data_IF_144785655705
#
_entry.id   IF_144785655705
#
_cell.length_a   1.000
_cell.length_b   1.000
_cell.length_c   1.000
_cell.angle_alpha   90.00
_cell.angle_beta   90.00
_cell.angle_gamma   90.00
#
_symmetry.space_group_name_H-M   'P 1'
#
loop_
_entity.id
_entity.type
_entity.pdbx_description
1 polymer ?
#
# COMPACT_ATOMS: atom_id res chain seq x y z
N UNK A 1 8.89 20.47 7.56
CA UNK A 1 7.94 20.81 6.86
C UNK A 1 8.14 21.30 5.33
N UNK A 2 7.46 21.43 4.38
CA UNK A 2 7.30 21.51 3.41
C UNK A 2 5.90 22.32 2.46
N UNK A 3 5.92 23.30 1.87
CA UNK A 3 5.05 23.73 1.13
C UNK A 3 5.75 23.90 -0.54
N UNK A 4 4.39 23.27 -1.02
CA UNK A 4 4.53 23.03 -2.72
C UNK A 4 3.84 24.36 -3.38
N UNK A 5 4.54 25.05 -4.41
CA UNK A 5 4.62 26.19 -4.92
C UNK A 5 4.20 25.90 -6.25
N UNK A 6 3.31 26.74 -7.40
CA UNK A 6 3.44 26.97 -9.00
C UNK A 6 4.05 27.19 -9.13
N UNK A 7 5.25 26.34 -10.29
CA UNK A 7 6.35 26.46 -11.03
C UNK A 7 6.07 28.09 -11.31
N UNK A 8 5.32 28.41 -12.01
CA UNK A 8 5.04 29.74 -13.21
C UNK A 8 5.00 30.75 -12.68
N UNK A 9 3.84 31.48 -11.30
CA UNK A 9 3.67 32.10 -10.85
C UNK A 9 4.11 32.51 -9.18
N UNK A 10 4.43 31.27 -8.32
CA UNK A 10 4.86 31.22 -7.39
C UNK A 10 3.62 30.84 -6.32
N UNK A 11 2.28 30.54 -6.70
CA UNK A 11 1.39 30.44 -5.77
C UNK A 11 1.64 29.26 -4.53
N UNK A 12 1.15 29.14 -3.37
CA UNK A 12 0.96 28.13 -2.86
C UNK A 12 -0.30 27.25 -3.10
N UNK A 13 0.13 26.00 -3.03
CA UNK A 13 -0.32 25.35 -4.15
C UNK A 13 -1.21 24.29 -2.39
N UNK A 14 -0.51 24.09 -1.54
CA UNK A 14 -0.98 22.97 -0.60
C UNK A 14 -0.98 23.96 0.67
N UNK A 15 -1.07 23.09 2.15
CA UNK A 15 -0.74 23.65 2.92
C UNK A 15 0.76 22.96 3.89
N UNK A 16 1.47 23.25 4.72
CA UNK A 16 2.53 23.06 4.99
C UNK A 16 2.05 21.44 5.42
N UNK A 17 3.21 20.41 4.84
CA UNK A 17 3.01 19.33 4.70
C UNK A 17 4.64 18.48 5.10
N UNK A 18 4.44 17.41 6.15
CA UNK A 18 5.40 16.36 6.53
C UNK A 18 5.86 15.66 5.47
N UNK A 19 6.80 15.14 5.20
CA UNK A 19 7.03 13.93 4.21
C UNK A 19 7.20 12.49 4.94
N UNK A 20 6.52 11.60 3.99
CA UNK A 20 6.48 10.13 4.83
C UNK A 20 6.55 9.26 3.46
N UNK A 21 6.93 8.13 3.93
CA UNK A 21 6.88 7.07 3.02
C UNK A 21 5.77 6.79 2.12
N UNK A 22 5.93 6.48 0.65
CA UNK A 22 5.03 6.05 -0.08
C UNK A 22 4.50 4.67 0.26
N UNK A 23 2.73 5.39 0.50
CA UNK A 23 1.85 3.84 1.16
C UNK A 23 1.98 2.35 0.25
N UNK A 24 2.28 1.54 0.67
CA UNK A 24 1.81 0.41 -0.12
C UNK A 24 1.05 -0.15 -1.24
N UNK A 25 -0.36 0.67 -0.47
CA UNK A 25 -1.44 0.59 -1.31
C UNK A 25 -1.81 2.37 -2.25
N UNK A 26 -0.46 2.44 -2.73
CA UNK A 26 -0.73 4.12 -3.07
C UNK A 26 -1.34 4.07 -4.68
N UNK A 27 -1.01 2.35 -5.20
CA UNK A 27 -1.36 2.29 -6.95
C UNK A 27 -2.31 1.36 -6.84
N UNK A 28 -2.94 1.07 -5.50
CA UNK A 28 -4.20 -0.02 -5.74
C UNK A 28 -5.70 0.13 -5.96
N UNK A 29 -6.01 -0.63 -7.44
CA UNK A 29 -6.97 -0.36 -7.26
C UNK A 29 -7.54 -1.84 -6.45
N UNK A 30 -9.11 -1.52 -5.64
CA UNK A 30 -9.53 -2.41 -4.88
C UNK A 30 -10.84 -2.48 -5.00
N UNK A 31 -11.49 -4.04 -5.03
CA UNK A 31 -13.15 -4.33 -4.99
C UNK A 31 -13.00 -3.44 -6.64
N UNK A 32 -14.59 -3.15 -6.72
CA UNK A 32 -15.88 -2.69 -7.76
C UNK A 32 -16.71 -2.01 -7.39
N UNK A 33 -16.44 -0.35 -7.77
CA UNK A 33 -18.03 0.14 -7.17
C UNK A 33 -17.64 0.94 -5.74
N UNK A 34 -16.76 0.49 -5.34
CA UNK A 34 -16.59 0.89 -3.69
C UNK A 34 -15.62 2.27 -3.60
N UNK A 35 -16.46 2.74 -2.43
CA UNK A 35 -15.65 4.34 -1.99
C UNK A 35 -14.46 4.14 -1.15
N UNK A 36 -13.18 4.10 -1.76
CA UNK A 36 -11.98 4.07 -0.75
C UNK A 36 -11.47 5.35 0.23
N UNK A 37 -11.11 5.76 1.19
CA UNK A 37 -10.77 6.68 1.87
C UNK A 37 -9.78 6.97 0.89
N UNK A 38 -9.30 8.27 1.98
CA UNK A 38 -8.18 9.37 1.63
C UNK A 38 -6.86 8.65 1.89
N UNK A 39 -5.88 8.82 0.36
CA UNK A 39 -4.27 7.60 0.48
C UNK A 39 -3.43 8.23 1.40
N UNK A 40 -3.66 9.47 1.77
CA UNK A 40 -2.91 10.12 2.55
C UNK A 40 -3.31 10.88 4.28
N UNK A 41 -2.64 10.41 5.13
CA UNK A 41 -2.95 11.61 6.37
C UNK A 41 -2.61 12.95 5.92
N UNK A 42 -4.01 13.68 6.36
CA UNK A 42 -3.58 15.00 6.19
C UNK A 42 -2.91 15.78 6.59
N UNK A 43 -2.00 16.84 6.40
CA UNK A 43 -0.63 17.71 6.92
C UNK A 43 0.54 16.24 6.44
N UNK A 44 0.79 15.35 5.94
CA UNK A 44 1.66 14.49 4.77
C UNK A 44 1.61 14.41 3.71
N UNK A 45 3.04 14.09 2.92
CA UNK A 45 2.91 13.90 1.28
C UNK A 45 4.33 13.03 1.20
N UNK A 46 3.89 12.05 0.63
CA UNK A 46 4.84 10.67 -0.13
C UNK A 46 5.29 11.76 -1.81
N UNK A 47 6.96 11.06 -2.26
CA UNK A 47 7.22 11.20 -3.41
C UNK A 47 6.92 9.94 -4.18
N UNK A 48 6.32 9.94 -4.98
CA UNK A 48 6.39 8.63 -6.31
C UNK A 48 7.89 9.15 -7.33
N UNK A 49 8.67 8.04 -6.52
CA UNK A 49 9.98 8.07 -7.50
C UNK A 49 10.07 7.10 -8.85
N UNK A 50 8.72 6.50 -8.90
CA UNK A 50 8.72 5.74 -10.61
C UNK A 50 7.81 6.72 -11.24
N UNK A 51 7.95 7.00 -12.30
CA UNK A 51 7.06 7.51 -13.41
C UNK A 51 5.67 6.37 -13.55
N UNK A 52 4.53 7.11 -13.59
CA UNK A 52 3.04 6.48 -13.20
C UNK A 52 2.92 7.07 -14.97
N UNK A 53 2.74 8.28 -15.37
CA UNK A 53 1.76 7.97 -16.86
C UNK A 53 2.47 9.45 -17.50
N UNK A 54 2.85 8.97 -18.86
CA UNK A 54 1.43 8.17 -19.87
C UNK A 54 2.17 7.05 -20.19
N UNK A 55 1.33 5.92 -20.35
CA UNK A 55 1.80 4.63 -20.13
C UNK A 55 1.98 4.12 -21.87
N UNK A 56 3.09 3.53 -22.06
CA UNK A 56 3.25 2.56 -23.34
C UNK A 56 2.78 1.17 -23.17
N UNK A 57 2.44 0.58 -24.02
CA UNK A 57 2.03 -0.50 -24.44
C UNK A 57 3.24 -1.05 -25.68
N UNK A 58 3.73 -2.02 -25.24
CA UNK A 58 4.99 -3.06 -25.50
C UNK A 58 5.07 -2.97 -27.33
N UNK A 59 6.65 -2.13 -27.43
CA UNK A 59 7.37 -2.55 -28.23
C UNK A 59 9.12 -2.95 -27.61
N UNK A 60 9.28 -4.60 -27.67
CA UNK A 60 10.15 -4.63 -27.20
C UNK A 60 11.62 -3.60 -26.35
N UNK A 61 11.40 -3.63 -25.02
CA UNK A 61 12.22 -2.76 -24.56
C UNK A 61 13.32 -3.58 -24.13
N UNK A 62 14.32 -2.97 -24.13
CA UNK A 62 16.01 -3.15 -23.87
C UNK A 62 16.07 -4.31 -22.69
N UNK A 63 15.86 -5.07 -22.44
CA UNK A 63 16.34 -5.95 -21.07
C UNK A 63 17.20 -4.81 -19.88
N UNK A 64 18.48 -4.37 -20.35
CA UNK A 64 19.31 -3.42 -19.57
C UNK A 64 18.95 -2.32 -19.46
N UNK A 65 17.73 -1.64 -20.12
CA UNK A 65 17.20 -0.65 -20.05
C UNK A 65 15.97 -0.58 -18.66
N UNK A 66 15.14 -1.78 -19.09
CA UNK A 66 14.50 -1.77 -18.22
C UNK A 66 15.34 -1.96 -16.46
N UNK A 67 16.44 -2.90 -16.91
CA UNK A 67 17.07 -2.93 -15.69
C UNK A 67 17.75 -1.95 -14.49
N UNK A 68 18.44 -0.77 -15.79
CA UNK A 68 18.92 0.70 -15.21
C UNK A 68 17.38 1.07 -14.44
N UNK A 69 16.67 1.13 -14.88
CA UNK A 69 14.96 1.39 -14.25
C UNK A 69 14.56 0.30 -13.26
N UNK A 70 15.44 -0.47 -12.45
CA UNK A 70 15.05 -1.11 -11.48
C UNK A 70 13.96 -2.81 -11.70
N UNK A 71 13.77 -2.63 -13.33
CA UNK A 71 12.58 -3.57 -13.60
C UNK A 71 13.14 -4.66 -13.96
N UNK A 72 13.42 -6.15 -13.70
CA UNK A 72 13.86 -6.65 -14.19
C UNK A 72 12.64 -8.10 -14.32
N UNK A 73 11.33 -8.16 -14.79
CA UNK A 73 10.87 -8.71 -14.78
C UNK A 73 9.90 -8.20 -16.05
N UNK A 74 9.20 -8.92 -17.25
CA UNK A 74 8.13 -8.11 -18.41
C UNK A 74 7.27 -7.64 -17.87
N UNK A 75 7.39 -6.11 -18.14
CA UNK A 75 6.05 -4.78 -17.67
C UNK A 75 5.63 -5.20 -18.94
N UNK A 76 4.26 -5.39 -18.76
CA UNK A 76 3.08 -4.99 -20.07
C UNK A 76 3.19 -3.73 -20.34
N UNK A 77 3.40 -2.58 -19.80
CA UNK A 77 3.72 -1.59 -20.10
C UNK A 77 4.96 -0.67 -19.19
N UNK A 78 5.04 0.49 -19.98
CA UNK A 78 6.61 1.18 -19.26
C UNK A 78 6.29 2.83 -19.28
N UNK A 79 6.30 3.52 -18.23
CA UNK A 79 5.79 4.57 -18.23
C UNK A 79 6.95 5.34 -18.68
N UNK A 80 6.56 6.37 -19.60
CA UNK A 80 7.84 7.64 -20.40
C UNK A 80 7.33 8.70 -19.35
N UNK A 81 6.42 8.68 -18.18
CA UNK A 81 5.96 9.64 -17.34
C UNK A 81 7.21 10.54 -16.46
N UNK A 82 7.55 11.79 -16.17
CA UNK A 82 8.48 12.29 -15.07
C UNK A 82 8.22 11.52 -13.88
N UNK A 83 9.31 11.47 -13.50
CA UNK A 83 9.32 10.72 -11.80
C UNK A 83 8.94 11.66 -10.64
N UNK A 84 9.03 11.46 -9.31
CA UNK A 84 9.02 12.83 -8.20
C UNK A 84 7.55 13.46 -8.17
N UNK A 85 6.19 12.62 -8.65
CA UNK A 85 5.24 13.31 -8.95
C UNK A 85 4.75 12.74 -7.07
N UNK A 86 4.30 14.25 -6.48
CA UNK A 86 4.63 14.36 -4.94
C UNK A 86 2.58 14.06 -4.84
N UNK A 87 2.36 12.65 -4.04
CA UNK A 87 0.93 12.43 -3.57
C UNK A 87 0.29 13.37 -2.10
N UNK A 88 -0.03 13.55 -2.05
CA UNK A 88 -0.75 14.65 -1.05
C UNK A 88 -2.43 14.28 -0.48
N UNK A 89 -3.32 14.45 0.59
CA UNK A 89 -4.60 14.37 0.74
C UNK A 89 -5.16 15.42 -0.24
N UNK A 90 -6.53 15.13 -0.74
CA UNK A 90 -7.03 16.19 -1.42
C UNK A 90 -7.76 17.67 -0.48
N UNK A 91 -7.65 17.07 0.73
CA UNK A 91 -7.96 18.76 1.50
C UNK A 91 -6.69 19.45 1.62
N UNK A 92 -5.41 18.84 1.98
CA UNK A 92 -4.22 19.59 1.89
C UNK A 92 -3.84 20.61 1.12
N UNK A 93 -4.49 20.49 -0.78
CA UNK A 93 -4.27 21.99 -1.61
C UNK A 93 -5.17 23.10 -1.24
N UNK A 94 -4.88 23.45 -1.87
CA UNK A 94 -5.14 25.43 -1.67
C UNK A 94 -4.53 25.68 -3.53
N UNK A 95 -5.23 26.99 -3.91
CA UNK A 95 -5.41 27.84 -4.30
C UNK A 95 -5.60 26.94 -5.99
N UNK A 96 -6.03 25.69 -5.92
CA UNK A 96 -6.42 25.05 -7.14
C UNK A 96 -7.88 25.29 -7.59
N UNK A 97 -8.19 25.28 -9.13
CA UNK A 97 -9.40 24.98 -9.37
C UNK A 97 -9.47 23.22 -10.08
N UNK A 98 -10.46 22.76 -10.13
CA UNK A 98 -10.95 21.34 -10.98
C UNK A 98 -11.44 22.01 -12.26
N UNK A 99 -10.82 20.90 -13.02
CA UNK A 99 -11.23 21.19 -14.40
C UNK A 99 -12.09 19.62 -14.68
N UNK A 100 -13.79 19.91 -14.28
CA UNK A 100 -14.60 18.80 -14.92
C UNK A 100 -14.51 18.09 -16.19
N UNK A 101 -13.77 18.81 -17.31
CA UNK A 101 -14.04 18.18 -18.56
C UNK A 101 -12.61 17.29 -18.70
N UNK A 102 -11.98 17.37 -18.07
CA UNK A 102 -10.95 16.17 -17.93
C UNK A 102 -10.92 14.90 -16.95
N UNK A 103 -12.04 14.57 -16.91
CA UNK A 103 -12.68 13.59 -15.81
C UNK A 103 -11.70 11.88 -16.06
N UNK A 104 -11.48 11.64 -17.16
CA UNK A 104 -11.12 10.99 -17.90
C UNK A 104 -11.95 9.31 -18.20
N UNK A 105 -11.71 8.22 -17.96
CA UNK A 105 -12.67 7.31 -18.00
C UNK A 105 -13.52 6.70 -17.07
N UNK A 106 -13.30 7.81 -16.09
CA UNK A 106 -13.77 7.04 -14.82
C UNK A 106 -15.45 7.13 -14.80
N UNK A 107 -16.19 6.25 -13.74
CA UNK A 107 -17.29 5.83 -14.15
C UNK A 107 -18.09 6.81 -12.70
N UNK A 108 -17.24 7.43 -11.35
CA UNK A 108 -17.60 8.02 -10.64
C UNK A 108 -17.03 9.07 -10.05
N UNK A 109 -15.97 9.35 -10.80
CA UNK A 109 -15.05 10.10 -9.99
C UNK A 109 -14.17 10.84 -11.22
N UNK A 110 -12.86 11.02 -10.57
CA UNK A 110 -11.89 11.31 -11.61
C UNK A 110 -10.68 10.35 -11.50
N UNK A 111 -10.33 10.02 -12.41
CA UNK A 111 -9.44 8.42 -12.25
C UNK A 111 -7.99 9.09 -12.88
N UNK A 112 -7.68 10.29 -13.19
CA UNK A 112 -6.62 11.12 -13.31
C UNK A 112 -6.17 10.13 -14.66
N UNK A 113 -6.56 9.39 -15.98
CA UNK A 113 -5.93 8.64 -16.41
C UNK A 113 -5.71 10.38 -17.91
N UNK A 114 -6.53 11.10 -17.95
CA UNK A 114 -6.21 12.36 -18.95
C UNK A 114 -5.05 13.09 -18.60
N UNK A 115 -4.24 12.99 -17.31
CA UNK A 115 -3.18 13.80 -16.82
C UNK A 115 -4.04 14.89 -16.13
N UNK A 116 -2.97 15.62 -15.38
CA UNK A 116 -3.62 17.60 -15.11
C UNK A 116 -5.04 17.21 -15.11
N UNK A 117 -5.94 17.52 -13.95
CA UNK A 117 -7.30 18.28 -14.21
C UNK A 117 -7.73 19.10 -13.39
N UNK A 118 -6.21 19.34 -12.60
CA UNK A 118 -6.54 21.04 -11.39
C UNK A 118 -5.65 21.45 -12.18
N UNK A 119 -5.68 22.67 -11.89
CA UNK A 119 -4.82 24.24 -12.39
C UNK A 119 -5.05 25.33 -11.15
N UNK A 120 -3.66 25.80 -11.32
CA UNK A 120 -3.22 26.45 -10.60
C UNK A 120 -4.15 28.11 -10.73
N UNK A 121 -5.31 28.81 -9.65
CA UNK A 121 -6.18 29.32 -9.57
C UNK A 121 -5.75 30.59 -9.89
N UNK A 122 -4.50 30.79 -9.40
CA UNK A 122 -3.70 32.50 -10.38
C UNK A 122 -3.28 32.93 -11.64
N UNK A 123 -2.74 31.23 -12.37
CA UNK A 123 -2.20 31.61 -13.65
C UNK A 123 -2.73 30.60 -14.72
N UNK A 124 -3.45 29.77 -14.24
CA UNK A 124 -4.00 28.54 -14.83
C UNK A 124 -3.08 27.29 -15.20
N UNK A 125 -2.01 27.53 -14.85
CA UNK A 125 -1.76 26.20 -15.12
C UNK A 125 -1.81 24.74 -14.57
N UNK A 126 -1.74 24.04 -15.16
CA UNK A 126 -1.90 22.45 -15.09
C UNK A 126 -0.86 22.39 -14.10
N UNK A 127 -1.32 22.22 -12.70
CA UNK A 127 -0.40 21.05 -12.02
C UNK A 127 -0.88 20.47 -11.12
N UNK A 128 -1.92 19.82 -10.90
CA UNK A 128 -2.30 18.17 -10.17
C UNK A 128 -3.28 17.83 -10.96
N UNK A 129 -2.98 16.28 -10.58
CA UNK A 129 -4.45 15.30 -10.80
C UNK A 129 -4.72 15.01 -9.61
N UNK A 130 -6.25 15.03 -9.01
CA UNK A 130 -7.02 14.32 -8.31
C UNK A 130 -7.71 13.16 -8.78
N UNK A 131 -7.56 12.36 -8.13
CA UNK A 131 -8.17 11.02 -7.93
C UNK A 131 -9.04 10.86 -6.90
N UNK A 132 -10.39 10.48 -7.39
CA UNK A 132 -11.21 10.40 -6.40
C UNK A 132 -12.77 9.14 -7.28
N UNK A 133 -12.40 8.39 -8.21
CA UNK A 133 -13.31 7.62 -8.70
C UNK A 133 -13.18 6.38 -7.85
N UNK A 134 -14.13 5.11 -8.11
CA UNK A 134 -14.57 4.65 -7.87
C UNK A 134 -13.43 3.42 -7.45
N UNK A 135 -13.16 2.73 -6.38
CA UNK A 135 -12.52 1.65 -6.40
C UNK A 135 -10.57 1.96 -6.34
N UNK A 136 -10.91 3.10 -6.82
CA UNK A 136 -9.28 4.31 -6.36
C UNK A 136 -9.26 4.53 -5.09
N UNK A 137 -8.33 4.86 -4.40
CA UNK A 137 -7.76 5.73 -3.45
C UNK A 137 -7.80 7.24 -3.73
N UNK A 138 -8.56 8.05 -2.60
CA UNK A 138 -8.63 9.55 -2.94
C UNK A 138 -7.46 9.86 -2.50
N UNK A 139 -7.30 10.89 -3.49
CA UNK A 139 -5.75 11.47 -3.54
C UNK A 139 -5.36 13.04 -4.75
N UNK A 140 -4.24 13.73 -4.60
CA UNK A 140 -4.19 14.46 -5.76
C UNK A 140 -2.87 14.06 -5.90
N UNK A 141 -2.36 14.04 -7.00
CA UNK A 141 -1.21 14.08 -7.09
C UNK A 141 -0.56 15.21 -8.20
N UNK A 142 0.34 16.36 -7.67
CA UNK A 142 1.05 17.19 -8.05
C UNK A 142 1.95 16.67 -9.05
N UNK A 143 2.13 17.33 -10.14
CA UNK A 143 2.94 17.34 -11.29
C UNK A 143 4.30 17.76 -11.15
N UNK A 144 5.58 16.94 -11.13
CA UNK A 144 6.49 17.40 -11.11
C UNK A 144 7.04 18.64 -11.54
N UNK A 145 6.83 18.35 -13.02
CA UNK A 145 7.16 19.52 -13.13
C UNK A 145 6.69 21.34 -13.28
N UNK A 146 5.37 21.17 -12.86
CA UNK A 146 4.52 22.01 -12.47
C UNK A 146 5.11 22.65 -11.37
N UNK A 147 5.28 21.83 -10.38
CA UNK A 147 5.41 22.71 -9.33
C UNK A 147 6.50 22.78 -8.00
N UNK A 148 7.07 23.14 -7.43
CA UNK A 148 8.48 23.40 -6.89
C UNK A 148 8.61 23.36 -5.01
N UNK A 149 9.21 22.53 -4.43
CA UNK A 149 9.08 22.46 -2.95
C UNK A 149 9.97 23.37 -2.53
N UNK A 150 9.05 23.95 -1.51
CA UNK A 150 10.09 24.89 -0.81
C UNK A 150 10.09 24.45 1.28
N UNK A 151 11.29 24.71 1.80
CA UNK A 151 11.60 23.81 2.82
C UNK A 151 10.72 25.29 4.12
N UNK A 152 9.61 24.92 5.23
CA UNK A 152 9.22 25.70 5.95
C UNK A 152 10.35 26.41 7.23
N UNK A 153 10.81 26.99 7.32
CA UNK A 153 11.64 27.44 8.35
C UNK A 153 11.38 26.81 9.85
N UNK A 154 11.94 26.86 10.62
CA UNK A 154 11.80 26.11 11.86
C UNK A 154 10.70 24.83 12.22
N UNK A 155 10.39 24.18 11.14
CA UNK A 155 9.53 23.31 11.18
C UNK A 155 9.78 21.84 11.15
N UNK A 156 10.94 21.58 11.25
CA UNK A 156 11.92 20.19 11.55
C UNK A 156 12.22 19.56 12.41
N UNK A 157 11.17 18.77 12.71
CA UNK A 157 10.61 17.54 13.77
C UNK A 157 11.42 16.28 12.72
N UNK A 158 12.21 16.05 13.29
CA UNK A 158 13.05 14.71 12.95
C UNK A 158 12.15 13.64 13.02
N UNK A 159 12.09 12.32 12.25
CA UNK A 159 11.24 10.92 12.08
C UNK A 159 11.14 10.55 13.48
N UNK A 160 9.98 10.28 13.99
CA UNK A 160 9.94 9.48 15.17
C UNK A 160 10.72 8.61 15.52
N UNK A 161 10.89 7.98 16.63
CA UNK A 161 11.53 6.44 16.93
C UNK A 161 10.72 5.29 16.99
N UNK A 162 11.43 3.99 16.82
CA UNK A 162 10.67 2.87 16.73
C UNK A 162 9.38 3.04 17.90
N UNK A 163 10.11 3.85 19.18
CA UNK A 163 9.63 3.45 20.72
C UNK A 163 8.22 4.61 20.44
N UNK A 164 8.25 5.87 20.38
CA UNK A 164 7.37 6.50 20.41
C UNK A 164 6.44 6.39 19.06
N UNK A 165 6.56 5.58 17.96
CA UNK A 165 5.50 4.67 17.16
C UNK A 165 4.91 3.85 17.57
N UNK A 166 5.36 2.55 18.86
CA UNK A 166 4.94 1.83 19.81
C UNK A 166 3.85 2.19 20.64
N UNK A 167 4.62 3.63 21.34
CA UNK A 167 3.63 4.33 21.95
C UNK A 167 2.25 4.75 21.62
N UNK A 168 2.38 4.91 20.72
CA UNK A 168 1.38 6.08 19.74
C UNK A 168 0.44 4.52 19.36
N UNK A 169 0.73 3.51 18.99
CA UNK A 169 -0.15 2.03 18.84
C UNK A 169 -1.12 2.37 17.48
N UNK A 170 -0.97 3.25 16.42
CA UNK A 170 -1.58 3.70 15.15
C UNK A 170 -1.54 2.39 14.28
N UNK A 171 -2.48 1.15 14.66
CA UNK A 171 -2.29 -0.12 14.15
C UNK A 171 -3.72 -0.02 12.91
N UNK A 172 -3.35 -0.32 11.95
CA UNK A 172 -4.36 -0.31 10.68
C UNK A 172 -5.61 -1.70 10.77
N UNK A 173 -6.89 -1.77 11.50
CA UNK A 173 -7.91 -2.95 11.57
C UNK A 173 -7.58 -3.94 9.88
N UNK A 174 -7.48 -5.74 10.72
CA UNK A 174 -7.21 -5.87 9.34
C UNK A 174 -8.94 -5.76 8.59
N UNK A 175 -9.99 -6.08 9.38
CA UNK A 175 -10.97 -5.57 8.24
C UNK A 175 -11.43 -4.27 8.84
N UNK A 176 -12.63 -3.94 7.64
CA UNK A 176 -13.57 -2.82 8.09
C UNK A 176 -14.61 -3.04 7.00
N UNK A 177 -15.29 -1.71 7.81
CA UNK A 177 -16.59 -1.50 6.52
C UNK A 177 -16.08 -0.76 5.45
N UNK A 178 -16.66 -0.72 4.32
CA UNK A 178 -16.30 -0.11 2.70
C UNK A 178 -17.61 -0.29 2.06
N UNK A 179 -18.07 1.23 1.60
CA UNK A 179 -19.55 1.92 1.80
C UNK A 179 -19.26 1.05 -0.08
N UNK A 180 -20.00 1.29 -0.43
CA UNK A 180 -20.17 0.80 -2.40
C UNK A 180 -20.82 2.57 -2.85
N UNK A 181 -20.63 2.70 -3.85
CA UNK A 181 -21.04 4.30 -4.54
C UNK A 181 -22.52 3.85 -4.99
N UNK A 182 -23.47 4.83 -4.37
CA UNK A 182 -24.75 4.68 -4.71
C UNK A 182 -25.54 3.74 -3.95
N UNK A 183 -25.14 2.92 -2.90
CA UNK A 183 -26.12 2.62 -1.83
C UNK A 183 -26.01 3.59 -0.72
N UNK A 184 -27.34 3.48 -0.34
CA UNK A 184 -27.11 4.27 0.89
C UNK A 184 -26.67 3.29 2.59
N UNK A 185 -25.46 3.69 3.16
CA UNK A 185 -25.01 2.69 4.48
C UNK A 185 -26.21 2.03 5.29
N UNK A 186 -26.13 0.75 4.93
CA UNK A 186 -26.97 0.15 5.44
C UNK A 186 -26.19 -0.20 6.74
N UNK A 187 -26.70 -0.32 8.09
CA UNK A 187 -25.95 -0.86 8.86
C UNK A 187 -25.60 -2.44 9.32
N UNK A 188 -25.61 -3.23 8.61
CA UNK A 188 -25.42 -4.53 8.12
C UNK A 188 -24.35 -4.63 6.84
N UNK A 189 -23.54 -3.63 6.48
CA UNK A 189 -22.67 -3.42 5.81
C UNK A 189 -21.54 -4.49 5.52
N UNK A 190 -21.17 -4.95 4.70
CA UNK A 190 -20.30 -6.26 4.15
C UNK A 190 -18.75 -5.47 4.93
N UNK A 191 -18.47 -6.59 5.57
CA UNK A 191 -17.08 -6.17 5.95
C UNK A 191 -16.28 -6.83 4.82
N UNK A 192 -15.40 -5.64 4.37
CA UNK A 192 -14.37 -6.46 3.68
C UNK A 192 -12.83 -6.48 4.65
N UNK A 193 -11.63 -7.24 3.96
CA UNK A 193 -10.44 -7.85 4.21
C UNK A 193 -10.04 -6.20 4.22
N UNK A 194 -9.02 -5.30 4.67
CA UNK A 194 -8.80 -3.99 4.61
C UNK A 194 -8.31 -3.80 3.29
N UNK A 195 -8.57 -2.91 2.70
CA UNK A 195 -7.28 -2.93 0.98
C UNK A 195 -5.99 -2.51 1.43
N UNK A 196 -5.66 -1.43 2.47
CA UNK A 196 -4.11 -1.80 2.91
C UNK A 196 -3.71 -2.99 3.56
N UNK A 197 -4.76 -3.95 4.22
CA UNK A 197 -3.83 -5.54 4.45
C UNK A 197 -3.71 -6.04 3.49
N UNK A 198 -4.45 -5.89 2.03
CA UNK A 198 -4.20 -6.52 1.27
C UNK A 198 -3.45 -6.30 0.37
N UNK A 199 -2.95 -5.29 0.20
CA UNK A 199 -1.71 -4.06 -0.94
C UNK A 199 -0.49 -4.38 0.40
N UNK A 200 -0.30 -4.53 1.59
CA UNK A 200 0.69 -5.05 2.05
C UNK A 200 1.39 -6.79 2.44
N UNK A 201 -0.33 -6.99 2.49
CA UNK A 201 0.49 -8.73 1.89
C UNK A 201 0.80 -9.21 0.58
N UNK A 202 0.45 -8.17 -0.47
CA UNK A 202 1.14 -8.41 -2.33
C UNK A 202 2.51 -8.10 -1.91
N UNK A 203 3.01 -6.56 -1.40
CA UNK A 203 3.88 -6.81 -1.49
C UNK A 203 5.04 -7.28 -0.36
N UNK A 204 4.63 -7.95 0.98
CA UNK A 204 5.74 -8.59 1.19
C UNK A 204 5.22 -10.12 0.99
N UNK A 205 4.60 -10.51 0.11
CA UNK A 205 4.33 -11.87 -0.46
C UNK A 205 5.50 -12.02 -1.77
N UNK A 206 5.78 -11.10 -2.49
CA UNK A 206 6.79 -11.02 -3.13
C UNK A 206 8.06 -11.06 -2.66
N UNK A 207 8.71 -10.41 -1.45
CA UNK A 207 9.53 -10.48 -0.74
C UNK A 207 9.90 -12.18 0.03
N UNK A 208 8.51 -12.27 -0.07
CA UNK A 208 9.01 -14.27 0.89
C UNK A 208 9.23 -15.13 -0.25
N UNK A 209 8.55 -14.89 -1.12
CA UNK A 209 8.75 -15.74 -2.68
C UNK A 209 10.60 -15.58 -2.87
N UNK A 210 10.90 -14.64 -2.99
CA UNK A 210 12.33 -14.35 -2.98
C UNK A 210 13.44 -15.12 -1.61
N UNK A 211 12.89 -15.14 -0.83
CA UNK A 211 13.08 -15.40 0.53
C UNK A 211 13.20 -17.13 1.05
N UNK A 212 11.99 -17.35 0.16
CA UNK A 212 11.89 -18.81 0.05
C UNK A 212 13.01 -19.77 -1.11
N UNK A 213 13.62 -19.35 -1.91
CA UNK A 213 14.55 -19.75 -2.87
C UNK A 213 14.04 -21.00 -3.49
N UNK A 214 12.80 -20.91 -3.50
CA UNK A 214 11.92 -22.02 -4.42
C UNK A 214 11.69 -23.01 -3.32
N UNK A 215 12.07 -22.84 -2.02
CA UNK A 215 11.71 -24.33 -0.85
C UNK A 215 10.47 -23.79 0.07
N UNK A 216 9.83 -25.03 0.63
CA UNK A 216 8.15 -24.75 0.90
C UNK A 216 8.47 -24.03 2.72
N UNK A 217 8.11 -22.96 2.87
CA UNK A 217 8.08 -22.03 3.58
C UNK A 217 7.04 -22.34 4.46
N UNK A 218 7.03 -22.34 5.99
CA UNK A 218 5.98 -22.44 6.98
C UNK A 218 5.92 -20.61 7.51
N UNK A 219 5.07 -20.39 8.17
CA UNK A 219 4.44 -18.98 8.58
C UNK A 219 4.08 -19.39 9.68
N UNK A 220 4.93 -18.33 10.75
CA UNK A 220 3.83 -18.62 11.77
C UNK A 220 2.72 -18.33 12.00
N UNK A 221 2.18 -19.00 13.01
CA UNK A 221 0.80 -19.57 13.20
C UNK A 221 -0.46 -17.93 13.74
N UNK A 222 -1.69 -18.17 13.38
CA UNK A 222 -2.60 -16.95 13.49
C UNK A 222 -2.72 -16.09 11.85
N UNK A 223 -2.62 -14.59 12.19
CA UNK A 223 -3.22 -13.99 11.12
C UNK A 223 -2.13 -13.81 10.06
N UNK A 224 -1.10 -13.79 10.40
CA UNK A 224 0.08 -13.92 9.52
C UNK A 224 -0.05 -15.54 8.70
N UNK A 225 -0.15 -16.41 9.00
CA UNK A 225 -0.18 -17.69 8.08
C UNK A 225 -1.80 -17.41 7.36
N UNK A 226 -2.90 -16.82 8.23
CA UNK A 226 -3.88 -16.56 7.19
C UNK A 226 -4.05 -15.79 5.83
N UNK A 227 -2.58 -14.66 6.00
CA UNK A 227 -2.55 -13.99 4.66
C UNK A 227 -1.87 -14.61 3.41
N UNK A 228 -0.89 -15.89 4.27
CA UNK A 228 0.73 -15.43 3.55
C UNK A 228 0.05 -17.18 3.15
N UNK A 229 -0.12 -17.92 3.89
CA UNK A 229 0.14 -19.84 3.97
C UNK A 229 -0.08 -20.25 2.38
N UNK A 230 -1.53 -20.58 2.76
CA UNK A 230 -2.25 -20.66 1.12
C UNK A 230 -1.87 -20.17 0.09
N UNK A 231 -1.19 -18.65 -0.47
CA UNK A 231 -0.62 -18.62 -1.55
C UNK A 231 0.80 -19.04 -1.54
N UNK A 232 1.22 -19.16 -0.33
CA UNK A 232 2.39 -20.14 -0.65
C UNK A 232 2.71 -21.39 -0.71
N UNK A 233 2.20 -22.38 -0.39
CA UNK A 233 1.33 -23.71 -0.93
C UNK A 233 0.69 -23.67 -2.52
N UNK A 234 0.35 -22.93 -3.11
CA UNK A 234 -0.12 -22.56 -4.19
C UNK A 234 0.63 -22.79 -5.20
N UNK A 235 2.30 -21.68 -4.73
CA UNK A 235 3.38 -21.37 -5.58
C UNK A 235 4.53 -21.88 -5.32
N UNK A 236 4.65 -22.54 -3.59
CA UNK A 236 5.55 -23.56 -3.58
C UNK A 236 5.69 -24.89 -3.81
N UNK A 237 7.22 -25.35 -4.30
CA UNK A 237 6.34 -27.20 -4.35
C UNK A 237 5.95 -27.67 -2.96
N UNK A 238 5.23 -28.94 -2.85
CA UNK A 238 4.80 -29.41 -1.97
C UNK A 238 6.06 -30.24 -1.20
N UNK A 239 6.16 -30.00 0.19
CA UNK A 239 6.94 -30.50 1.06
C UNK A 239 6.89 -30.48 2.81
N UNK A 240 7.78 -30.83 3.60
CA UNK A 240 7.99 -30.25 4.78
C UNK A 240 8.76 -29.21 4.49
N UNK A 241 8.20 -27.88 5.29
CA UNK A 241 8.40 -26.70 5.29
C UNK A 241 10.26 -26.98 5.69
N UNK A 242 10.93 -26.07 5.19
CA UNK A 242 12.55 -26.23 5.23
C UNK A 242 12.87 -24.42 5.88
N UNK A 243 12.43 -23.93 5.47
CA UNK A 243 12.32 -22.46 6.16
C UNK A 243 11.07 -21.96 7.14
N UNK A 244 11.74 -21.14 7.79
CA UNK A 244 10.31 -20.55 8.84
C UNK A 244 10.33 -18.87 8.43
N UNK A 245 9.22 -18.76 8.45
CA UNK A 245 9.28 -17.14 8.71
C UNK A 245 8.48 -16.25 9.75
N UNK A 246 9.16 -15.72 10.41
CA UNK A 246 8.51 -15.21 11.70
C UNK A 246 8.32 -13.76 12.00
N UNK A 247 7.39 -13.28 12.82
CA UNK A 247 7.20 -11.35 12.77
C UNK A 247 8.47 -11.36 14.09
N UNK A 248 9.07 -9.91 13.80
CA UNK A 248 10.29 -9.58 14.32
C UNK A 248 10.46 -8.05 14.48
N UNK A 249 10.64 -7.61 15.52
CA UNK A 249 10.90 -5.92 15.46
C UNK A 249 11.05 -5.66 16.75
N UNK A 250 10.63 -4.10 16.75
CA UNK A 250 10.81 -3.63 18.20
C UNK A 250 9.78 -3.84 19.29
N UNK A 251 10.27 -4.10 20.45
CA UNK A 251 9.06 -4.45 21.37
C UNK A 251 8.87 -5.92 21.55
N UNK A 252 9.74 -6.78 20.77
CA UNK A 252 8.98 -8.36 20.36
C UNK A 252 10.59 -8.83 21.61
N UNK A 253 10.33 -10.18 21.88
CA UNK A 253 11.38 -10.95 22.53
C UNK A 253 12.62 -11.19 21.53
N UNK A 254 13.59 -11.27 21.72
CA UNK A 254 14.65 -11.60 20.78
C UNK A 254 14.73 -13.17 20.19
N UNK A 255 15.19 -12.65 18.44
CA UNK A 255 14.84 -14.15 18.06
C UNK A 255 15.35 -15.77 17.99
N UNK A 256 14.24 -16.18 17.82
CA UNK A 256 15.12 -18.05 17.89
C UNK A 256 15.79 -18.22 16.79
N UNK A 257 17.05 -18.61 17.19
CA UNK A 257 18.13 -19.39 16.44
C UNK A 257 17.94 -19.93 14.85
N UNK A 258 16.61 -20.43 14.89
CA UNK A 258 15.92 -21.34 13.73
C UNK A 258 14.83 -20.26 13.15
N UNK A 259 15.50 -19.29 12.70
CA UNK A 259 14.20 -18.26 11.72
C UNK A 259 15.11 -18.02 10.59
N UNK A 260 14.98 -18.42 9.47
CA UNK A 260 15.48 -17.51 8.06
C UNK A 260 14.78 -16.76 7.74
N UNK A 261 13.42 -16.20 7.65
CA UNK A 261 13.00 -15.32 7.19
C UNK A 261 12.02 -14.23 8.22
N UNK A 262 12.40 -13.27 8.28
CA UNK A 262 11.69 -12.24 9.17
C UNK A 262 10.99 -10.89 8.28
N UNK A 263 10.12 -11.48 8.88
CA UNK A 263 8.83 -10.06 8.61
C UNK A 263 8.52 -9.08 9.61
N UNK A 264 9.08 -7.86 9.35
CA UNK A 264 9.54 -6.81 9.75
C UNK A 264 8.58 -5.54 9.32
N UNK A 265 8.73 -4.41 10.34
CA UNK A 265 7.66 -3.23 10.36
C UNK A 265 8.75 -2.33 9.68
N UNK A 266 8.42 -1.70 8.54
CA UNK A 266 8.81 -0.25 8.01
C UNK A 266 8.64 0.44 8.50
N UNK A 267 9.67 1.88 8.41
CA UNK A 267 8.80 3.24 9.63
C UNK A 267 7.84 3.95 8.46
N UNK A 268 7.22 4.34 9.16
CA UNK A 268 5.93 5.25 8.31
C UNK A 268 6.52 6.76 7.23
N UNK A 269 7.45 7.50 8.16
CA UNK A 269 7.81 8.58 7.64
C UNK A 269 8.77 7.83 6.89
N UNK A 270 10.06 7.28 6.84
CA UNK A 270 11.17 6.77 6.21
C UNK A 270 11.03 5.88 5.25
N UNK A 271 10.37 5.20 5.54
CA UNK A 271 10.39 4.22 4.45
C UNK A 271 11.68 2.46 4.63
N UNK A 272 12.57 3.19 5.81
CA UNK A 272 13.29 2.13 6.15
C UNK A 272 12.65 0.60 6.90
N UNK A 273 13.07 -0.11 6.88
CA UNK A 273 12.78 -1.57 7.65
C UNK A 273 13.35 -1.63 8.74
N UNK A 274 13.08 -2.12 9.47
CA UNK A 274 13.67 -2.52 11.31
C UNK A 274 14.51 -3.14 10.43
N UNK A 275 15.96 -3.70 11.27
CA UNK A 275 17.03 -4.03 11.06
C UNK A 275 17.65 -4.51 12.07
N UNK A 276 17.05 -6.16 12.38
CA UNK A 276 17.67 -7.24 13.66
C UNK A 276 19.96 -6.84 13.87
N UNK A 277 19.71 -7.15 14.84
CA UNK A 277 21.64 -7.75 14.96
C UNK A 277 21.88 -8.73 14.31
N UNK A 278 20.89 -10.10 14.02
CA UNK A 278 21.27 -11.13 13.39
C UNK A 278 20.94 -11.11 12.00
N UNK A 279 21.89 -11.46 11.15
CA UNK A 279 21.62 -11.67 9.73
C UNK A 279 20.29 -12.29 9.21
N UNK A 280 19.87 -12.15 8.98
CA UNK A 280 18.04 -12.87 7.73
C UNK A 280 17.85 -12.22 6.79
N UNK A 281 16.60 -12.62 6.30
CA UNK A 281 16.34 -11.66 4.67
C UNK A 281 15.12 -11.34 5.46
N UNK A 282 15.14 -10.03 5.11
CA UNK A 282 13.69 -8.83 5.85
C UNK A 282 12.83 -9.16 4.69
N UNK A 283 11.36 -9.51 5.05
CA UNK A 283 10.07 -9.07 4.48
C UNK A 283 9.42 -7.79 5.22
N UNK A 284 9.54 -6.78 4.52
CA UNK A 284 9.12 -5.98 5.23
C UNK A 284 7.66 -5.76 4.89
N UNK A 285 6.43 -5.10 6.40
CA UNK A 285 5.48 -4.53 6.55
C UNK A 285 5.20 -3.43 6.76
N UNK A 286 4.47 -2.34 6.05
CA UNK A 286 4.04 -1.64 7.09
C UNK A 286 3.50 -1.06 8.59
N UNK A 287 4.37 -0.32 8.83
CA UNK A 287 4.12 -0.52 10.67
C UNK A 287 2.43 -0.63 11.09
N UNK A 288 1.25 -0.14 10.52
CA UNK A 288 0.49 -0.26 11.50
C UNK A 288 -0.38 -1.64 10.84
N UNK A 289 0.16 -2.14 9.95
CA UNK A 289 -0.10 -3.83 9.90
C UNK A 289 0.66 -4.80 10.24
N UNK A 290 2.40 -4.40 10.48
CA UNK A 290 2.96 -5.31 11.38
C UNK A 290 2.64 -5.63 12.88
N UNK A 291 2.15 -3.89 13.16
CA UNK A 291 1.99 -3.67 14.38
C UNK A 291 0.50 -4.68 15.09
N UNK A 292 -0.67 -4.91 13.92
CA UNK A 292 -1.17 -5.55 14.80
C UNK A 292 -1.21 -6.85 14.32
N UNK A 293 -0.44 -7.64 13.83
CA UNK A 293 0.12 -8.90 13.41
C UNK A 293 1.15 -8.95 14.81
N UNK A 294 1.88 -7.84 15.24
CA UNK A 294 2.46 -8.35 16.11
C UNK A 294 1.96 -8.37 17.49
N UNK A 295 0.86 -7.63 17.65
CA UNK A 295 0.44 -7.02 19.46
C UNK A 295 -1.03 -6.61 18.62
N UNK A 296 -1.22 -8.40 18.64
CA UNK A 296 -3.24 -8.30 17.64
C UNK A 296 -4.14 -8.04 19.38
N UNK A 297 -5.04 -7.19 19.17
CA UNK A 297 -5.76 -6.37 20.20
C UNK A 297 -6.63 -7.03 20.68
N UNK A 298 -6.66 -7.34 22.19
CA UNK A 298 -8.03 -8.43 22.63
C UNK A 298 -9.23 -7.59 22.02
N UNK A 299 -10.04 -8.42 22.15
CA UNK A 299 -11.47 -8.16 20.72
C UNK A 299 -12.16 -8.03 22.53
N UNK A 300 -12.10 -6.22 23.00
CA UNK A 300 -12.69 -6.28 23.72
C UNK A 300 -14.03 -5.93 23.81
N UNK A 301 -15.17 -6.47 24.48
CA UNK A 301 -16.51 -6.89 24.84
C UNK A 301 -16.99 -5.19 24.14
N UNK A 302 -18.11 -5.07 23.36
CA UNK A 302 -18.76 -4.39 22.95
C UNK A 302 -20.45 -3.94 23.92
N UNK A 303 -20.65 -2.57 24.20
CA UNK A 303 -22.03 -3.13 24.87
C UNK A 303 -22.67 -3.50 24.19
N UNK A 304 -23.53 -3.74 24.34
CA UNK A 304 -25.06 -4.30 23.53
C UNK A 304 -25.70 -3.43 22.84
N UNK A 305 -26.15 -3.59 21.07
CA UNK A 305 -27.06 -2.86 20.86
C UNK A 305 -27.89 -3.50 20.78
N UNK A 306 -28.95 -3.28 20.95
CA UNK A 306 -30.50 -3.93 20.78
C UNK A 306 -31.55 -4.18 22.20
N UNK A 307 -32.67 -5.03 22.18
CA UNK A 307 -33.65 -4.92 23.34
C UNK A 307 -33.11 -5.53 24.32
N UNK A 308 -31.57 -5.60 25.04
CA UNK A 308 -30.86 -6.02 25.79
C UNK A 308 -30.57 -5.15 26.98
N UNK A 309 -30.91 -5.39 28.09
CA UNK A 309 -30.77 -4.48 29.89
C UNK A 309 -29.63 -4.01 30.00
N UNK A 310 -29.50 -2.66 30.05
CA UNK A 310 -28.46 -1.93 30.11
C UNK A 310 -27.32 -2.69 31.55
N UNK A 311 -26.06 -2.84 30.85
CA UNK A 311 -25.11 -3.38 31.40
C UNK A 311 -24.93 -4.85 31.50
N UNK A 312 -25.72 -5.02 30.34
CA UNK A 312 -25.16 -6.89 29.86
C UNK A 312 -24.31 -6.38 28.89
N UNK A 313 -22.59 -6.87 28.60
CA UNK A 313 -21.96 -6.79 28.05
C UNK A 313 -22.40 -8.19 26.92
N UNK A 314 -22.20 -8.12 25.72
CA UNK A 314 -21.84 -9.05 24.76
C UNK A 314 -20.44 -9.74 24.49
N UNK A 315 -20.69 -11.17 25.20
CA UNK A 315 -19.66 -11.41 25.01
C UNK A 315 -18.84 -12.01 23.64
N UNK A 316 -19.54 -11.52 22.57
CA UNK A 316 -19.45 -11.81 21.09
C UNK A 316 -20.24 -11.11 19.94
N UNK A 317 -19.97 -9.53 19.71
CA UNK A 317 -20.33 -9.18 18.20
C UNK A 317 -19.39 -10.61 17.42
N UNK A 318 -19.36 -11.14 16.91
CA UNK A 318 -18.40 -12.10 16.06
C UNK A 318 -17.50 -11.04 15.13
N UNK A 319 -16.59 -11.00 15.65
CA UNK A 319 -16.01 -9.93 14.71
C UNK A 319 -16.09 -10.29 12.97
N UNK A 320 -16.89 -8.80 12.58
CA UNK A 320 -17.42 -9.36 11.27
C UNK A 320 -16.45 -9.88 10.59
N UNK A 321 -17.58 -11.07 10.21
CA UNK A 321 -16.48 -12.33 9.84
C UNK A 321 -16.57 -11.80 7.98
N UNK A 322 -15.17 -11.84 7.73
CA UNK A 322 -15.22 -11.59 6.09
C UNK A 322 -14.80 -12.74 5.75
N UNK A 323 -16.49 -13.09 5.08
CA UNK A 323 -16.45 -14.34 4.74
C UNK A 323 -15.87 -14.87 3.32
N UNK A 324 -15.58 -13.59 2.46
CA UNK A 324 -14.28 -13.82 1.99
C UNK A 324 -12.62 -14.56 2.28
N UNK A 325 -12.25 -14.98 1.65
CA UNK A 325 -10.52 -15.80 2.03
C UNK A 325 -9.68 -14.63 1.61
N UNK A 326 -8.82 -14.52 2.91
CA UNK A 326 -7.99 -13.42 2.29
C UNK A 326 -7.41 -13.98 1.11
N UNK A 327 -7.05 -12.73 0.34
CA UNK A 327 -6.31 -12.80 -1.30
C UNK A 327 -5.56 -11.48 -1.07
N UNK A 328 -4.34 -11.95 -1.85
CA UNK A 328 -3.30 -11.19 -1.88
C UNK A 328 -3.50 -10.07 -2.73
N UNK A 329 -3.07 -8.34 -2.88
CA UNK A 329 -2.90 -7.84 -3.63
C UNK A 329 -2.39 -7.92 -4.92
N UNK A 330 -3.02 -8.68 -5.92
CA UNK A 330 -2.58 -9.14 -7.51
C UNK A 330 -1.27 -8.07 -7.91
N UNK A 331 -2.09 -6.67 -8.05
CA UNK A 331 -1.28 -5.64 -8.92
C UNK A 331 -0.23 -5.27 -8.09
N UNK A 332 -0.16 -5.56 -6.86
CA UNK A 332 1.05 -4.80 -6.04
C UNK A 332 2.27 -6.05 -5.74
N UNK A 333 1.50 -6.80 -5.83
CA UNK A 333 2.34 -7.85 -5.96
C UNK A 333 3.63 -8.48 -6.81
N UNK A 334 2.61 -8.45 -8.23
CA UNK A 334 3.29 -8.15 -9.43
C UNK A 334 4.47 -7.11 -9.56
N UNK A 335 3.93 -5.54 -9.52
CA UNK A 335 4.77 -4.93 -9.71
C UNK A 335 5.55 -4.86 -8.21
N UNK A 336 5.85 -5.81 -7.45
CA UNK A 336 6.95 -5.65 -6.35
C UNK A 336 7.73 -6.94 -6.78
N UNK A 337 7.28 -8.14 -7.35
CA UNK A 337 7.86 -9.17 -7.64
C UNK A 337 9.12 -8.37 -9.28
N UNK A 338 8.29 -8.08 -9.70
CA UNK A 338 9.13 -7.64 -11.30
C UNK A 338 10.62 -6.78 -10.78
N UNK A 339 10.32 -5.74 -9.24
CA UNK A 339 11.16 -5.09 -9.07
C UNK A 339 12.23 -5.34 -8.29
N UNK A 340 12.33 -7.24 -7.92
CA UNK A 340 13.59 -8.01 -7.27
C UNK A 340 14.26 -8.14 -8.11
N UNK A 341 15.80 -8.43 -8.05
CA UNK A 341 16.71 -9.07 -9.39
C UNK A 341 16.82 -10.15 -8.95
N UNK A 342 15.99 -11.22 -8.31
CA UNK A 342 15.51 -12.72 -7.99
C UNK A 342 14.90 -13.00 -8.87
N UNK A 343 13.98 -11.93 -9.45
CA UNK A 343 12.71 -12.99 -10.58
C UNK A 343 13.69 -13.53 -11.75
N UNK A 344 15.01 -13.29 -11.95
CA UNK A 344 15.52 -13.75 -13.30
C UNK A 344 16.04 -14.94 -12.83
N UNK A 345 16.02 -15.55 -11.50
CA UNK A 345 15.79 -16.71 -11.11
C UNK A 345 15.26 -18.13 -12.41
N UNK A 346 15.69 -18.98 -12.65
CA UNK A 346 14.97 -19.94 -13.80
C UNK A 346 13.68 -20.09 -13.19
N UNK A 347 13.50 -20.66 -11.94
CA UNK A 347 12.32 -20.94 -11.35
C UNK A 347 11.56 -19.96 -10.88
N UNK A 348 11.30 -18.68 -10.02
CA UNK A 348 10.52 -17.22 -10.30
C UNK A 348 10.57 -16.70 -11.55
N UNK A 349 11.43 -17.12 -12.82
CA UNK A 349 10.86 -16.62 -14.13
C UNK A 349 9.80 -17.10 -14.28
N UNK A 350 9.50 -19.08 -14.06
CA UNK A 350 8.43 -19.83 -14.44
C UNK A 350 7.33 -19.67 -13.83
N UNK A 351 7.45 -19.12 -12.60
CA UNK A 351 6.03 -18.63 -11.96
C UNK A 351 5.53 -17.39 -12.65
N UNK A 352 6.22 -16.32 -12.86
CA UNK A 352 6.02 -15.23 -13.13
C UNK A 352 5.55 -15.09 -14.38
N UNK A 353 5.89 -15.87 -15.34
CA UNK A 353 5.36 -16.31 -16.54
C UNK A 353 3.99 -16.95 -16.51
N UNK A 354 3.56 -17.87 -15.68
CA UNK A 354 2.88 -18.82 -16.11
C UNK A 354 1.05 -17.75 -14.62
N UNK A 355 1.57 -16.85 -13.98
CA UNK A 355 1.16 -16.06 -12.75
C UNK A 355 -0.52 -15.59 -13.58
N UNK A 356 -0.53 -15.60 -14.71
CA UNK A 356 -2.29 -15.38 -15.16
C UNK A 356 -2.56 -16.38 -15.25
N UNK A 357 -2.21 -17.74 -15.07
CA UNK A 357 -3.40 -18.80 -14.47
C UNK A 357 -3.20 -19.08 -13.49
N UNK A 358 -2.32 -18.59 -12.52
CA UNK A 358 -2.73 -18.35 -10.97
C UNK A 358 -3.82 -17.73 -10.49
N UNK A 359 -3.82 -16.79 -10.98
CA UNK A 359 -4.68 -15.33 -10.68
C UNK A 359 -6.07 -16.13 -11.22
N UNK A 360 -5.94 -16.75 -12.15
CA UNK A 360 -7.55 -17.31 -13.24
C UNK A 360 -8.56 -18.53 -11.69
N UNK A 361 -7.54 -19.00 -11.38
CA UNK A 361 -7.49 -20.30 -10.52
C UNK A 361 -7.80 -19.66 -9.19
N UNK A 362 -7.60 -18.13 -9.15
CA UNK A 362 -8.23 -18.28 -7.78
C UNK A 362 -7.76 -18.49 -6.58
N UNK A 363 -6.06 -19.09 -6.53
CA UNK A 363 -5.22 -19.29 -5.72
C UNK A 363 -4.31 -18.28 -4.73
N UNK A 364 -4.39 -16.85 -5.84
CA UNK A 364 -3.96 -15.45 -5.36
C UNK A 364 -5.06 -14.46 -5.16
#
# INVERSE_FOLDING_TARGET
>A
MFVFVCVRCGAELTAPLSEVAMPAHARQKYGNGLQLPVLMESGTFAVEREPWAPWRRRQVIDPDEAAARGIYAPAQALSEGAAGAVVVAPGDTRGTVLIPEKRGGACCGFDGGDGPNMACAACGLLVASRIDDCSLWQAVWLAPNAVCRFPVEGADAGPSSWTELLAEGAGVPPSEPIASWGEPFRAGDRWHWSPQWVAAAGQAFAHLLVASEGQPVAVQDGLASRMFQRALDALLPAGRPTRRAVLAGPGRPPLDADADILLVPSHPQTGKAWTPAAPAYLVPLPFGVWLRLAFPEPQLPVPASGPMPDGVLRDDPPTPNVHDVFRIDWEVFHRTLARLPAVRTPWLHEITENLTQHRRTGFL
#
